data_IF_746934454100
#
_entry.id   IF_746934454100
#
_cell.length_a   1.000
_cell.length_b   1.000
_cell.length_c   1.000
_cell.angle_alpha   90.00
_cell.angle_beta   90.00
_cell.angle_gamma   90.00
#
_symmetry.space_group_name_H-M   'P 1'
#
loop_
_entity.id
_entity.type
_entity.pdbx_description
1 polymer ?
#
# COMPACT_ATOMS: atom_id res chain seq x y z
N UNK A 1 -38.24 0.21 0.56
CA UNK A 1 -37.98 1.66 1.43
C UNK A 1 -37.19 1.76 2.53
N UNK A 2 -37.06 0.13 2.82
CA UNK A 2 -35.44 -0.29 3.79
C UNK A 2 -34.38 -0.79 3.28
N UNK A 3 -34.56 -0.98 2.24
CA UNK A 3 -33.68 -1.72 0.88
C UNK A 3 -33.01 -0.71 0.44
N UNK A 4 -33.08 0.42 0.24
CA UNK A 4 -32.61 1.75 -0.55
C UNK A 4 -31.75 2.29 -0.05
N UNK A 5 -32.15 2.46 1.66
CA UNK A 5 -30.89 3.02 2.83
C UNK A 5 -30.05 2.07 2.99
N UNK A 6 -29.79 0.58 2.87
CA UNK A 6 -28.82 -0.18 3.09
C UNK A 6 -27.89 0.00 2.02
N UNK A 7 -28.46 0.01 0.50
CA UNK A 7 -27.56 0.25 -0.17
C UNK A 7 -26.64 1.38 -0.15
N UNK A 8 -27.45 2.66 0.13
CA UNK A 8 -27.01 4.03 -0.02
C UNK A 8 -25.80 3.83 1.54
N UNK A 9 -25.93 3.56 2.22
CA UNK A 9 -24.76 3.20 3.67
C UNK A 9 -23.67 2.37 3.07
N UNK A 10 -23.94 1.28 2.61
CA UNK A 10 -22.99 0.26 1.72
C UNK A 10 -22.26 0.97 1.01
N UNK A 11 -22.46 1.64 -0.15
CA UNK A 11 -21.61 2.62 -1.14
C UNK A 11 -21.06 3.61 -0.38
N UNK A 12 -22.08 4.11 0.42
CA UNK A 12 -21.03 5.32 1.36
C UNK A 12 -19.59 4.96 2.29
N UNK A 13 -19.83 3.83 2.44
CA UNK A 13 -19.11 3.02 3.71
C UNK A 13 -17.88 1.95 2.85
N UNK A 14 -17.83 2.11 1.73
CA UNK A 14 -17.21 1.47 0.53
C UNK A 14 -16.42 2.79 -0.06
N UNK A 15 -16.70 4.19 -0.54
CA UNK A 15 -15.97 5.47 -0.60
C UNK A 15 -15.33 5.99 0.29
N UNK A 16 -15.47 5.58 1.63
CA UNK A 16 -14.76 5.91 2.43
C UNK A 16 -13.63 4.96 2.85
N UNK A 17 -13.79 3.24 3.17
CA UNK A 17 -12.90 2.63 2.93
C UNK A 17 -11.90 2.13 1.11
N UNK A 18 -12.13 2.23 -0.06
CA UNK A 18 -11.65 2.19 -1.34
C UNK A 18 -10.70 2.83 -1.49
N UNK A 19 -10.65 4.17 -0.52
CA UNK A 19 -8.76 4.67 -0.94
C UNK A 19 -7.70 4.03 -0.07
N UNK A 20 -8.51 3.87 1.37
CA UNK A 20 -7.42 2.25 1.88
C UNK A 20 -6.94 1.55 1.44
N UNK A 21 -7.74 0.47 1.20
CA UNK A 21 -7.66 -0.58 0.55
C UNK A 21 -6.89 -0.26 -0.69
N UNK A 22 -6.78 0.28 -0.96
CA UNK A 22 -6.44 0.80 -2.30
C UNK A 22 -4.68 1.11 -2.23
N UNK A 23 -4.04 1.82 -1.25
CA UNK A 23 -3.35 2.40 -0.66
C UNK A 23 -2.38 0.81 -0.16
N UNK A 24 -2.92 -0.10 0.90
CA UNK A 24 -2.68 -1.26 0.95
C UNK A 24 -2.47 -2.22 -0.09
N UNK A 25 -3.06 -2.58 -1.40
CA UNK A 25 -2.48 -2.97 -2.20
C UNK A 25 -1.07 -2.42 -3.24
N UNK A 26 -0.97 -0.84 -2.97
CA UNK A 26 -0.08 -0.44 -3.23
C UNK A 26 1.56 -1.18 -2.57
N UNK A 27 0.91 -1.16 -1.42
CA UNK A 27 2.05 -1.46 -0.54
C UNK A 27 2.74 -2.56 -0.78
N UNK A 28 1.74 -3.85 -1.06
CA UNK A 28 1.83 -5.30 -1.42
C UNK A 28 2.92 -5.45 -2.66
N UNK A 29 1.83 -4.66 -3.40
CA UNK A 29 2.90 -4.35 -4.84
C UNK A 29 3.89 -3.95 -4.69
N UNK A 30 4.69 -2.87 -4.09
CA UNK A 30 5.82 -2.34 -3.79
C UNK A 30 6.60 -2.78 -3.27
N UNK A 31 6.16 -4.17 -2.19
CA UNK A 31 7.09 -5.01 -1.32
C UNK A 31 7.72 -6.26 -2.31
N UNK A 32 6.53 -6.82 -2.85
CA UNK A 32 6.41 -8.23 -4.17
C UNK A 32 7.55 -7.50 -4.92
N UNK A 33 7.65 -6.17 -5.57
CA UNK A 33 8.31 -6.01 -6.63
C UNK A 33 9.44 -5.52 -6.08
N UNK A 34 10.15 -5.19 -5.16
CA UNK A 34 11.25 -5.15 -4.53
C UNK A 34 11.80 -6.01 -4.27
N UNK A 35 11.26 -7.59 -4.02
CA UNK A 35 11.40 -8.93 -3.16
C UNK A 35 12.14 -9.44 -4.18
N UNK A 36 11.30 -9.29 -5.52
CA UNK A 36 11.69 -9.61 -7.21
C UNK A 36 12.71 -9.28 -7.32
N UNK A 37 12.85 -8.20 -7.48
CA UNK A 37 13.85 -7.20 -8.09
C UNK A 37 15.49 -7.84 -7.63
N UNK A 38 15.48 -7.14 -5.63
CA UNK A 38 16.60 -7.84 -5.19
C UNK A 38 16.63 -9.36 -5.52
N UNK A 39 16.02 -10.08 -5.56
CA UNK A 39 16.57 -12.00 -5.71
C UNK A 39 16.31 -12.15 -7.09
N UNK A 40 16.10 -11.58 -8.35
CA UNK A 40 17.15 -11.38 -9.43
C UNK A 40 18.56 -10.81 -9.42
N UNK A 41 18.79 -9.42 -8.62
CA UNK A 41 19.68 -8.67 -9.04
C UNK A 41 21.47 -9.77 -8.19
N UNK A 42 20.77 -10.52 -6.57
CA UNK A 42 21.51 -11.48 -6.66
C UNK A 42 21.74 -12.51 -7.60
N UNK A 43 20.60 -13.05 -7.91
CA UNK A 43 21.12 -14.18 -9.05
C UNK A 43 21.62 -13.86 -9.68
N UNK A 44 22.02 -12.39 -10.73
CA UNK A 44 22.99 -12.20 -11.33
C UNK A 44 24.69 -11.86 -10.74
N UNK A 45 24.22 -11.33 -9.70
CA UNK A 45 25.83 -10.87 -9.55
C UNK A 45 26.17 -12.27 -8.26
N UNK A 46 26.01 -13.28 -8.18
CA UNK A 46 25.99 -14.21 -7.43
C UNK A 46 26.42 -13.71 -5.49
N UNK A 47 25.85 -12.89 -5.52
CA UNK A 47 26.05 -12.80 -4.07
C UNK A 47 24.55 -12.77 -2.92
N UNK A 48 23.75 -13.68 -3.59
CA UNK A 48 22.64 -14.55 -2.97
C UNK A 48 23.16 -14.84 -1.02
N UNK A 49 22.61 -14.27 -0.32
CA UNK A 49 21.10 -13.21 -0.27
C UNK A 49 21.55 -12.25 0.42
N UNK A 50 22.20 -11.74 0.10
CA UNK A 50 22.67 -9.79 0.64
C UNK A 50 22.26 -8.67 -0.44
N UNK A 51 22.06 -8.87 -1.21
CA UNK A 51 21.20 -7.81 -1.92
C UNK A 51 19.99 -7.83 -1.78
N UNK A 52 19.05 -8.95 -1.77
CA UNK A 52 17.68 -9.18 -1.37
C UNK A 52 17.37 -8.73 -0.14
N UNK A 53 17.90 -8.67 1.01
CA UNK A 53 18.08 -8.72 2.44
C UNK A 53 17.82 -6.69 2.48
N UNK A 54 19.24 -6.68 1.42
CA UNK A 54 19.05 -4.95 1.48
C UNK A 54 18.01 -4.52 1.03
N UNK A 55 17.51 -5.38 -0.49
CA UNK A 55 16.09 -4.40 -1.34
C UNK A 55 15.49 -4.86 -0.29
N UNK A 56 14.80 -5.63 0.19
CA UNK A 56 13.65 -5.96 1.09
C UNK A 56 13.66 -5.12 2.34
N UNK A 57 14.49 -4.43 3.08
CA UNK A 57 14.67 -3.73 4.08
C UNK A 57 14.12 -2.19 3.72
N UNK A 58 14.99 -2.14 2.49
CA UNK A 58 14.79 -0.56 1.90
C UNK A 58 13.54 -0.59 1.25
N UNK A 59 12.98 -1.26 0.27
CA UNK A 59 11.28 -1.88 -0.09
C UNK A 59 10.50 -1.92 1.24
N UNK A 60 10.76 -2.33 2.14
CA UNK A 60 9.70 -2.16 3.23
C UNK A 60 9.70 -0.61 4.05
N UNK A 61 10.94 -0.80 4.67
CA UNK A 61 10.82 0.70 4.92
C UNK A 61 10.17 2.19 4.31
N UNK A 62 10.71 1.61 2.90
CA UNK A 62 9.68 2.89 1.87
C UNK A 62 8.67 2.59 1.62
N UNK A 63 8.05 1.38 1.67
CA UNK A 63 6.56 1.27 1.43
C UNK A 63 6.10 1.46 2.39
N UNK A 64 6.21 1.35 3.97
CA UNK A 64 5.97 1.41 5.39
C UNK A 64 5.50 3.07 5.37
N UNK A 65 6.79 3.75 5.00
CA UNK A 65 7.15 5.08 5.42
C UNK A 65 6.31 5.90 4.13
N UNK A 66 6.01 5.22 2.76
CA UNK A 66 5.10 5.92 1.54
C UNK A 66 3.49 5.87 2.00
N UNK A 67 3.54 4.40 2.79
CA UNK A 67 1.69 4.01 3.30
C UNK A 67 1.44 4.99 4.29
N UNK A 68 2.28 5.00 5.69
CA UNK A 68 2.23 6.17 6.37
C UNK A 68 1.89 7.44 5.69
N UNK A 69 2.85 8.23 5.30
CA UNK A 69 2.86 9.34 4.66
C UNK A 69 1.10 9.58 4.12
N UNK A 70 0.91 8.82 3.30
CA UNK A 70 -0.03 8.84 2.07
C UNK A 70 -1.66 8.80 3.33
N UNK A 71 -1.42 7.82 3.74
CA UNK A 71 -2.57 7.87 4.62
C UNK A 71 -3.09 9.20 5.75
N UNK A 72 -1.82 9.23 6.07
CA UNK A 72 -2.12 11.15 6.42
C UNK A 72 -2.48 11.91 5.76
N UNK A 73 -1.85 12.23 4.58
CA UNK A 73 -2.41 13.10 3.42
C UNK A 73 -3.45 12.80 3.43
N UNK A 74 -4.24 11.75 3.08
CA UNK A 74 -5.46 11.83 3.05
C UNK A 74 -6.89 11.66 3.66
N UNK A 75 -6.59 11.49 4.91
CA UNK A 75 -6.38 11.56 6.47
C UNK A 75 -7.46 13.59 6.36
N UNK A 76 -6.15 14.04 6.10
CA UNK A 76 -6.06 15.85 6.20
C UNK A 76 -6.72 15.89 5.14
N UNK A 77 -6.81 15.63 3.91
CA UNK A 77 -8.03 16.17 2.90
C UNK A 77 -9.48 15.79 2.65
N UNK A 78 -9.89 14.92 3.78
CA UNK A 78 -11.00 14.13 3.99
C UNK A 78 -11.95 15.30 5.21
N UNK A 79 -10.83 15.60 5.91
CA UNK A 79 -11.22 16.71 6.92
C UNK A 79 -11.36 17.95 6.31
N UNK A 80 -10.72 18.42 5.88
CA UNK A 80 -10.63 19.35 4.92
C UNK A 80 -12.00 19.95 3.96
N UNK A 81 -12.50 18.86 3.67
CA UNK A 81 -13.44 18.41 2.84
C UNK A 81 -14.98 18.37 2.94
N UNK A 82 -15.03 17.95 4.80
CA UNK A 82 -16.34 18.45 5.74
C UNK A 82 -16.27 19.82 6.07
#
# INVERSE_FOLDING_TARGET
>A
MSEEKYTSKFSESYRKIGPYLGLGTQLAATIILMFFLGRWLDTELNTEPFLMIAFSLIGGFAGIYNFIKTVLDLNKKIDKKN
#
